data_IF_201963091236
#
_entry.id   IF_201963091236
#
_cell.length_a   1.000
_cell.length_b   1.000
_cell.length_c   1.000
_cell.angle_alpha   90.00
_cell.angle_beta   90.00
_cell.angle_gamma   90.00
#
_symmetry.space_group_name_H-M   'P 1'
#
loop_
_entity.id
_entity.type
_entity.pdbx_description
1 polymer ?
#
# COMPACT_ATOMS: atom_id res chain seq x y z
N UNK A 1 10.30 -2.34 -10.41
CA UNK A 1 10.67 -1.36 -11.20
C UNK A 1 11.99 -2.01 -11.73
N UNK A 2 12.65 -2.67 -11.61
CA UNK A 2 13.84 -2.67 -12.26
C UNK A 2 13.88 -3.87 -12.88
N UNK A 3 14.24 -3.87 -14.40
CA UNK A 3 14.60 -4.99 -15.70
C UNK A 3 14.76 -6.20 -15.33
N UNK A 4 14.34 -6.97 -16.02
CA UNK A 4 14.47 -8.47 -16.19
C UNK A 4 15.83 -8.79 -16.70
N UNK A 5 17.13 -8.06 -16.66
CA UNK A 5 18.58 -8.25 -16.67
C UNK A 5 19.22 -9.11 -15.77
N UNK A 6 20.35 -9.47 -15.69
CA UNK A 6 21.38 -9.78 -14.70
C UNK A 6 21.76 -8.11 -14.01
N UNK A 7 21.77 -7.24 -14.40
CA UNK A 7 22.32 -6.13 -13.63
C UNK A 7 20.60 -6.21 -12.58
N UNK A 8 19.50 -5.88 -13.08
CA UNK A 8 18.37 -5.39 -12.24
C UNK A 8 17.80 -6.40 -11.43
N UNK A 9 18.14 -7.76 -11.60
CA UNK A 9 18.31 -8.87 -10.70
C UNK A 9 19.19 -8.75 -9.68
N UNK A 10 20.41 -8.87 -9.67
CA UNK A 10 21.67 -8.18 -9.31
C UNK A 10 21.06 -7.10 -8.15
N UNK A 11 20.70 -5.86 -8.15
CA UNK A 11 20.46 -4.77 -7.93
C UNK A 11 19.40 -5.21 -7.32
N UNK A 12 17.95 -5.60 -7.33
CA UNK A 12 17.08 -5.67 -6.76
C UNK A 12 17.25 -6.27 -5.37
N UNK A 13 17.85 -7.57 -5.64
CA UNK A 13 18.62 -8.69 -4.45
C UNK A 13 19.61 -7.71 -3.63
N UNK A 14 20.12 -6.87 -3.64
CA UNK A 14 20.76 -6.27 -3.07
C UNK A 14 20.90 -5.20 -2.48
N UNK A 15 19.35 -4.46 -3.23
CA UNK A 15 18.45 -3.57 -2.16
C UNK A 15 17.86 -3.92 -1.30
N UNK A 16 17.42 -5.12 -1.63
CA UNK A 16 16.41 -5.88 -0.73
C UNK A 16 17.28 -6.79 -0.03
N UNK A 17 18.15 -6.61 0.31
CA UNK A 17 19.18 -7.62 1.12
C UNK A 17 18.96 -6.55 2.47
N UNK A 18 18.26 -7.70 3.70
CA UNK A 18 18.21 -7.42 4.94
C UNK A 18 19.61 -8.11 5.96
N UNK A 19 20.15 -7.21 6.62
CA UNK A 19 21.79 -6.86 7.60
C UNK A 19 21.08 -8.07 8.89
N UNK A 20 21.91 -9.22 8.78
CA UNK A 20 22.21 -9.97 9.96
C UNK A 20 23.27 -9.67 10.97
N UNK A 21 23.00 -9.80 11.90
CA UNK A 21 24.17 -10.02 13.12
C UNK A 21 25.30 -11.05 12.13
N UNK A 22 26.75 -11.07 12.62
CA UNK A 22 27.57 -12.07 11.91
C UNK A 22 27.40 -13.44 13.09
N UNK A 23 27.65 -14.63 12.27
CA UNK A 23 27.58 -15.52 13.11
C UNK A 23 28.54 -15.62 14.95
N UNK A 24 28.05 -15.61 15.88
CA UNK A 24 28.75 -15.21 16.82
C UNK A 24 28.84 -14.13 17.47
N UNK A 25 28.07 -13.20 17.14
CA UNK A 25 28.13 -11.80 17.54
C UNK A 25 27.24 -11.66 18.46
N UNK A 26 27.83 -10.96 19.96
CA UNK A 26 26.64 -10.93 21.09
C UNK A 26 26.28 -9.82 21.72
N UNK A 27 26.81 -8.63 21.14
CA UNK A 27 26.34 -7.38 20.91
C UNK A 27 24.90 -7.19 20.38
N UNK A 28 24.54 -5.72 20.56
CA UNK A 28 23.81 -5.36 19.29
C UNK A 28 24.20 -4.97 18.32
N UNK A 29 23.60 -5.14 17.07
CA UNK A 29 23.88 -5.18 16.06
C UNK A 29 22.66 -4.06 15.19
N UNK A 30 23.52 -2.64 15.36
CA UNK A 30 22.58 -1.69 14.40
C UNK A 30 22.16 -1.65 13.57
N UNK A 31 22.41 -2.22 12.61
CA UNK A 31 21.92 -2.58 11.21
C UNK A 31 20.92 -3.51 11.03
N UNK A 32 20.68 -4.47 12.45
CA UNK A 32 19.89 -6.12 11.90
C UNK A 32 18.29 -5.39 11.45
N UNK A 33 17.72 -5.98 10.40
CA UNK A 33 16.77 -5.95 9.95
C UNK A 33 16.73 -5.10 8.71
N UNK A 34 17.64 -3.76 8.64
CA UNK A 34 17.96 -2.97 7.79
C UNK A 34 17.91 -3.55 6.72
N UNK A 35 17.28 -2.72 5.14
CA UNK A 35 17.25 -3.67 3.96
C UNK A 35 18.27 -2.07 3.62
N UNK A 36 19.46 -2.54 2.59
CA UNK A 36 20.35 -1.72 2.32
C UNK A 36 19.45 -0.58 1.24
N UNK A 37 18.71 -1.03 0.63
CA UNK A 37 17.82 -0.17 -0.40
C UNK A 37 17.40 1.69 0.71
N UNK A 38 16.60 1.14 2.42
CA UNK A 38 16.20 1.96 2.83
C UNK A 38 17.50 2.92 3.09
N UNK A 39 18.45 2.14 3.56
CA UNK A 39 19.83 2.98 4.01
C UNK A 39 20.25 3.94 2.88
N UNK A 40 20.23 3.27 1.71
CA UNK A 40 20.71 4.00 0.27
C UNK A 40 19.62 5.29 0.13
N UNK A 41 18.10 5.14 0.06
CA UNK A 41 17.33 6.17 -0.26
C UNK A 41 17.67 7.15 0.82
N UNK A 42 17.61 6.76 2.58
CA UNK A 42 18.13 7.66 3.56
C UNK A 42 19.32 8.91 3.33
N UNK A 43 20.02 7.91 2.94
CA UNK A 43 21.61 8.42 2.37
C UNK A 43 21.22 9.79 1.52
N UNK A 44 20.49 9.09 0.26
CA UNK A 44 20.11 10.38 -0.95
C UNK A 44 19.39 11.69 -0.51
N UNK A 45 18.64 11.46 0.48
CA UNK A 45 17.85 12.07 1.30
C UNK A 45 18.28 13.11 1.88
N UNK A 46 19.41 12.45 2.76
CA UNK A 46 20.52 13.92 3.63
C UNK A 46 21.06 14.50 2.55
N UNK A 47 22.01 13.77 1.72
CA UNK A 47 23.20 14.94 1.13
C UNK A 47 22.51 15.56 -0.07
N UNK A 48 20.98 15.11 -0.68
CA UNK A 48 20.46 16.20 -1.44
C UNK A 48 19.43 17.14 -0.96
N UNK A 49 18.85 16.98 0.27
CA UNK A 49 18.07 17.49 0.94
C UNK A 49 16.56 17.72 0.25
N UNK A 50 16.26 17.15 -0.62
CA UNK A 50 15.21 16.92 -1.91
C UNK A 50 14.91 14.89 -1.91
N UNK A 51 13.37 14.95 -1.12
CA UNK A 51 13.09 13.55 -1.31
C UNK A 51 13.06 12.82 -2.84
N UNK A 52 12.43 13.92 -3.75
CA UNK A 52 12.25 13.69 -4.61
C UNK A 52 13.47 13.40 -5.73
N UNK A 53 14.13 14.01 -5.52
CA UNK A 53 15.41 13.80 -6.19
C UNK A 53 16.41 12.79 -5.99
N UNK A 54 16.10 12.04 -4.51
CA UNK A 54 16.78 11.41 -3.76
C UNK A 54 15.96 10.05 -4.84
N UNK A 55 14.76 9.92 -4.59
CA UNK A 55 14.15 7.98 -5.47
C UNK A 55 14.32 8.53 -6.88
N UNK A 56 14.36 9.78 -7.04
CA UNK A 56 14.98 9.78 -8.76
C UNK A 56 16.63 9.02 -9.23
N UNK A 57 17.17 9.62 -8.16
CA UNK A 57 18.39 8.59 -8.13
C UNK A 57 18.95 7.40 -7.96
N UNK A 58 17.82 7.06 -6.99
CA UNK A 58 17.81 5.62 -6.71
C UNK A 58 16.84 4.76 -7.82
N UNK A 59 16.58 5.64 -8.25
CA UNK A 59 15.29 4.77 -9.67
C UNK A 59 16.45 4.86 -10.74
N UNK A 60 17.36 5.58 -11.20
CA UNK A 60 18.35 5.91 -12.31
C UNK A 60 19.01 4.98 -11.93
N UNK A 61 19.93 5.15 -10.67
CA UNK A 61 20.72 3.61 -10.22
C UNK A 61 20.23 1.97 -11.08
N UNK A 62 18.96 2.18 -10.55
CA UNK A 62 17.98 0.94 -10.60
C UNK A 62 17.85 0.10 -12.11
N UNK A 63 17.94 1.62 -13.22
CA UNK A 63 17.58 1.49 -14.15
C UNK A 63 15.71 1.05 -14.40
N UNK A 64 15.28 1.91 -13.45
CA UNK A 64 13.75 1.61 -13.14
C UNK A 64 12.87 2.54 -14.55
N UNK A 65 11.98 1.50 -14.44
CA UNK A 65 10.85 1.68 -15.25
C UNK A 65 9.83 2.42 -14.42
N UNK A 66 9.43 3.68 -14.98
CA UNK A 66 8.80 4.26 -13.96
C UNK A 66 9.22 5.35 -12.68
N UNK A 67 8.44 6.53 -12.23
CA UNK A 67 8.91 7.39 -10.87
C UNK A 67 8.14 6.32 -9.61
N UNK A 68 9.44 6.54 -8.62
CA UNK A 68 8.57 6.79 -7.43
C UNK A 68 8.34 7.97 -7.10
N UNK A 69 7.45 8.19 -5.74
CA UNK A 69 7.28 9.59 -6.03
C UNK A 69 6.89 9.46 -4.07
N UNK A 70 7.38 10.52 -3.25
CA UNK A 70 6.61 10.24 -1.97
C UNK A 70 4.92 11.03 -1.81
N UNK A 71 4.53 10.51 -1.07
CA UNK A 71 3.31 10.99 -0.93
C UNK A 71 2.94 12.22 -0.40
N UNK A 72 4.46 13.05 0.23
CA UNK A 72 4.77 13.96 1.24
C UNK A 72 5.79 14.06 1.44
N UNK A 73 6.33 15.26 1.93
CA UNK A 73 7.59 16.02 1.95
C UNK A 73 8.13 15.87 3.28
N UNK A 74 6.64 16.31 4.02
CA UNK A 74 6.90 16.33 5.47
C UNK A 74 7.50 14.87 5.86
N UNK A 75 8.29 14.26 6.95
CA UNK A 75 7.87 13.20 7.59
C UNK A 75 6.52 13.05 8.52
N UNK A 76 5.86 11.69 8.35
CA UNK A 76 4.87 11.40 8.97
C UNK A 76 4.70 10.11 9.47
N UNK A 77 3.85 10.06 10.26
CA UNK A 77 3.71 9.11 11.52
C UNK A 77 2.25 8.50 11.19
N UNK A 78 2.03 7.42 10.98
CA UNK A 78 0.96 6.95 11.05
C UNK A 78 0.91 6.67 12.45
N UNK A 79 -0.62 6.36 13.09
CA UNK A 79 -0.96 5.90 14.52
C UNK A 79 -2.53 5.34 13.95
N UNK A 80 -2.99 4.69 14.86
CA UNK A 80 -4.30 4.17 15.37
C UNK A 80 -5.07 4.16 16.73
N UNK A 81 -6.35 3.89 16.69
CA UNK A 81 -6.77 3.73 18.07
C UNK A 81 -7.00 2.33 18.53
N UNK A 82 -6.64 1.63 19.27
CA UNK A 82 -7.18 0.10 20.26
C UNK A 82 -7.89 0.52 20.58
N UNK A 83 -9.10 -0.21 21.59
CA UNK A 83 -9.34 0.04 22.79
C UNK A 83 -8.66 -1.97 23.45
N UNK A 84 -8.40 -0.95 24.86
CA UNK A 84 -7.59 -2.23 25.56
C UNK A 84 -8.77 -2.32 26.90
N UNK A 85 -9.33 -3.41 27.41
CA UNK A 85 -9.86 -3.60 28.56
C UNK A 85 -8.83 -3.54 29.83
N UNK A 86 -9.64 -2.93 30.80
CA UNK A 86 -8.23 -2.07 31.89
C UNK A 86 -8.74 -3.43 32.97
N UNK A 87 -7.95 -3.75 34.09
CA UNK A 87 -8.38 -4.53 34.97
C UNK A 87 -9.35 -4.36 36.34
N UNK A 88 -9.59 -3.33 36.23
CA UNK A 88 -11.19 -2.89 36.83
C UNK A 88 -12.48 -3.05 35.50
N UNK A 89 -12.60 -3.72 34.73
CA UNK A 89 -13.88 -3.82 33.56
C UNK A 89 -14.19 -2.18 33.21
N UNK A 90 -13.46 -1.07 32.77
CA UNK A 90 -13.48 -0.46 31.87
C UNK A 90 -12.57 -0.44 30.26
N UNK A 91 -12.87 -0.08 29.00
CA UNK A 91 -12.49 0.15 28.21
C UNK A 91 -11.81 1.00 28.26
N UNK A 92 -10.40 1.22 27.49
CA UNK A 92 -9.64 2.47 27.26
C UNK A 92 -9.55 2.57 25.73
N UNK A 93 -9.50 4.37 25.38
CA UNK A 93 -8.71 4.21 24.08
C UNK A 93 -7.43 3.74 23.53
N UNK A 94 -6.59 3.55 23.77
CA UNK A 94 -5.05 3.49 23.37
C UNK A 94 -4.43 4.26 22.09
N UNK A 95 -3.82 5.21 22.14
CA UNK A 95 -3.43 5.68 20.51
C UNK A 95 -1.70 4.66 20.50
N UNK A 96 -1.55 3.88 19.02
CA UNK A 96 -0.38 3.52 19.20
C UNK A 96 0.47 4.08 17.97
N UNK A 97 1.23 4.58 17.65
CA UNK A 97 2.05 4.83 16.70
C UNK A 97 3.08 4.30 16.24
N UNK A 98 3.31 5.05 14.78
CA UNK A 98 3.83 4.02 13.57
C UNK A 98 3.89 2.79 13.13
N UNK A 99 4.38 2.21 11.91
CA UNK A 99 3.25 1.20 11.27
C UNK A 99 3.82 0.18 12.00
N UNK A 100 5.06 -0.30 12.34
CA UNK A 100 5.75 -1.43 13.13
C UNK A 100 4.91 -1.78 14.20
N UNK A 101 4.55 -1.01 15.13
CA UNK A 101 3.71 -0.83 16.69
C UNK A 101 2.04 -1.75 15.81
N UNK A 102 1.51 -0.92 15.20
CA UNK A 102 -0.27 -0.76 14.67
C UNK A 102 0.18 -2.41 13.85
N UNK A 103 0.99 -2.75 13.04
CA UNK A 103 1.17 -4.08 12.43
C UNK A 103 0.90 -5.33 13.41
N UNK A 104 1.35 -5.04 14.75
CA UNK A 104 1.44 -5.88 16.06
C UNK A 104 -0.21 -5.67 16.61
N UNK A 105 -0.98 -4.97 16.40
CA UNK A 105 -2.62 -4.59 16.98
C UNK A 105 -3.20 -5.50 15.75
N UNK A 106 -4.10 -6.36 16.24
CA UNK A 106 -4.91 -7.05 15.92
C UNK A 106 -7.11 -6.14 15.41
N UNK A 107 -7.38 -5.42 16.10
CA UNK A 107 -7.93 -4.61 16.10
C UNK A 107 -7.35 -3.22 15.65
N UNK A 108 -7.45 -2.37 14.74
CA UNK A 108 -7.46 -1.17 14.93
C UNK A 108 -8.45 -0.44 14.64
N UNK A 109 -9.09 0.44 14.79
CA UNK A 109 -10.64 1.18 15.11
C UNK A 109 -10.11 2.36 13.74
N UNK A 110 -9.59 3.31 14.22
CA UNK A 110 -9.55 4.56 13.82
C UNK A 110 -8.17 4.77 13.17
N UNK A 111 -7.15 5.02 11.98
CA UNK A 111 -6.02 5.47 11.21
C UNK A 111 -6.08 6.57 10.78
N UNK A 112 -5.14 7.28 11.16
CA UNK A 112 -4.57 8.72 11.04
C UNK A 112 -3.30 9.37 10.74
N UNK A 113 -2.88 10.56 10.20
CA UNK A 113 -1.29 10.76 10.00
C UNK A 113 -1.31 12.35 11.09
N UNK A 114 0.06 11.67 11.55
CA UNK A 114 0.35 13.33 12.41
C UNK A 114 1.67 13.68 11.61
N UNK A 115 1.71 15.12 11.23
CA UNK A 115 1.05 16.09 11.21
C UNK A 115 -0.15 15.71 9.86
N UNK A 116 -1.31 15.92 10.15
CA UNK A 116 -2.39 15.73 9.36
C UNK A 116 -2.15 16.83 8.33
N UNK A 117 -1.40 17.93 8.16
CA UNK A 117 -1.18 19.31 7.50
C UNK A 117 0.24 19.09 6.70
N UNK A 118 0.72 17.97 6.98
CA UNK A 118 1.84 17.51 5.63
C UNK A 118 1.74 17.98 4.47
N UNK A 119 2.93 18.33 3.88
CA UNK A 119 3.29 18.94 2.68
C UNK A 119 2.62 17.87 1.32
N UNK A 120 1.81 18.09 0.71
CA UNK A 120 2.04 16.61 0.04
C UNK A 120 3.43 17.01 -1.62
N UNK A 121 3.41 15.71 -1.83
CA UNK A 121 4.70 15.74 -2.67
C UNK A 121 3.84 16.51 -4.51
N UNK A 122 4.16 17.56 -4.88
CA UNK A 122 3.45 18.24 -6.28
C UNK A 122 3.68 17.18 -7.16
N UNK A 123 4.69 16.66 -7.39
CA UNK A 123 5.07 15.79 -8.54
C UNK A 123 4.05 14.31 -8.40
N UNK A 124 3.58 14.26 -7.10
CA UNK A 124 2.55 13.02 -7.13
C UNK A 124 1.14 13.51 -7.14
N UNK A 125 0.95 14.55 -6.98
CA UNK A 125 -0.35 15.14 -7.18
C UNK A 125 -0.74 15.13 -9.03
N UNK A 126 0.44 15.72 -9.60
CA UNK A 126 0.41 15.95 -11.16
C UNK A 126 0.33 14.61 -11.39
N UNK A 127 0.92 13.77 -11.11
CA UNK A 127 1.34 11.88 -11.64
C UNK A 127 -0.21 11.64 -11.21
N UNK A 128 -1.32 11.52 -10.26
CA UNK A 128 -2.50 10.96 -9.90
C UNK A 128 -3.29 12.06 -11.35
N UNK A 129 -3.31 13.25 -11.55
CA UNK A 129 -3.76 13.97 -12.14
C UNK A 129 -3.89 13.51 -13.76
N UNK A 130 -2.65 13.51 -14.37
CA UNK A 130 -2.26 13.47 -15.61
C UNK A 130 -1.99 11.65 -16.10
N UNK A 131 -2.55 10.29 -15.30
CA UNK A 131 -2.57 9.21 -15.66
C UNK A 131 -3.91 8.80 -15.86
N UNK A 132 -3.94 7.41 -16.59
CA UNK A 132 -5.04 7.29 -17.61
C UNK A 132 -5.69 6.07 -16.23
N UNK A 133 -4.98 5.43 -15.03
CA UNK A 133 -5.80 4.71 -14.22
C UNK A 133 -4.87 5.20 -12.86
N UNK A 134 -5.61 5.32 -11.89
CA UNK A 134 -5.39 5.26 -10.34
C UNK A 134 -5.25 3.72 -9.95
N UNK A 135 -4.28 2.64 -9.07
CA UNK A 135 -4.10 1.74 -8.79
C UNK A 135 -4.35 1.67 -7.04
N UNK A 136 -4.82 1.25 -6.63
CA UNK A 136 -4.85 0.93 -5.15
C UNK A 136 -4.60 -0.02 -4.64
N UNK A 137 -3.34 -0.66 -4.06
CA UNK A 137 -3.17 -1.97 -3.97
C UNK A 137 -2.54 -2.53 -5.05
N UNK A 138 -2.50 -3.76 -4.97
CA UNK A 138 -2.22 -4.96 -3.49
C UNK A 138 -1.19 -4.35 -2.48
N UNK A 139 -2.04 -4.37 -1.28
CA UNK A 139 -1.17 -4.18 0.05
C UNK A 139 -1.23 -4.24 1.20
N UNK A 140 -0.64 -4.21 2.03
CA UNK A 140 -1.40 -3.65 3.24
C UNK A 140 -2.31 -2.65 3.56
N UNK A 141 -3.42 -2.69 3.95
CA UNK A 141 -4.47 -1.50 4.05
C UNK A 141 -3.98 -0.39 5.02
N UNK A 142 -2.97 -0.60 5.76
CA UNK A 142 -2.17 0.51 6.41
C UNK A 142 -0.60 1.53 5.81
N UNK A 143 -0.72 0.61 4.69
CA UNK A 143 -0.08 1.56 3.54
C UNK A 143 -0.61 2.11 2.13
N UNK A 144 -1.96 1.23 1.92
CA UNK A 144 -3.13 2.12 1.00
C UNK A 144 -4.01 3.36 1.87
N UNK A 145 -4.28 3.42 3.02
CA UNK A 145 -5.05 4.29 3.60
C UNK A 145 -4.15 5.12 3.47
N UNK A 146 -3.15 5.84 4.58
CA UNK A 146 -2.79 6.92 4.23
C UNK A 146 -2.75 7.90 3.54
N UNK A 147 -2.53 7.10 1.83
CA UNK A 147 -2.75 8.09 0.46
C UNK A 147 -4.23 8.76 0.69
N UNK A 148 -5.38 8.10 1.22
CA UNK A 148 -6.23 8.81 1.74
C UNK A 148 -6.95 9.68 3.04
N UNK A 149 -6.04 9.32 3.50
CA UNK A 149 -5.63 10.40 4.71
C UNK A 149 -5.41 12.02 4.59
N UNK A 150 -3.88 11.81 3.36
CA UNK A 150 -3.78 12.83 3.58
C UNK A 150 -4.46 13.79 2.62
N UNK A 151 -5.09 14.83 2.73
CA UNK A 151 -6.43 15.68 2.23
C UNK A 151 -6.00 15.70 0.76
N UNK A 152 -5.35 16.86 0.07
CA UNK A 152 -4.62 17.07 -1.00
C UNK A 152 -4.52 15.75 -1.77
N UNK A 153 -4.22 14.52 -1.54
CA UNK A 153 -4.32 13.36 -2.30
C UNK A 153 -5.06 12.90 -2.57
N UNK A 154 -5.80 12.26 -1.16
CA UNK A 154 -7.20 12.51 -1.43
C UNK A 154 -8.47 12.64 -2.22
N UNK A 155 -7.91 14.22 -2.01
CA UNK A 155 -8.55 14.66 -3.56
C UNK A 155 -8.20 14.88 -4.76
N UNK A 156 -6.91 14.54 -4.90
CA UNK A 156 -6.52 14.18 -6.16
C UNK A 156 -7.01 12.77 -6.49
N UNK A 157 -6.94 11.93 -5.95
CA UNK A 157 -7.55 10.63 -6.37
C UNK A 157 -8.92 10.52 -6.33
N UNK A 158 -9.81 11.31 -5.41
CA UNK A 158 -11.55 11.10 -5.83
C UNK A 158 -11.65 12.25 -7.17
N UNK A 159 -10.98 13.26 -7.29
CA UNK A 159 -11.11 14.76 -8.73
C UNK A 159 -10.89 14.22 -9.88
N UNK A 160 -9.66 13.36 -9.75
CA UNK A 160 -9.01 12.86 -11.50
C UNK A 160 -10.35 12.45 -11.83
N UNK A 161 -9.65 12.36 -13.33
CA UNK A 161 -10.72 11.57 -14.56
C UNK A 161 -10.04 10.46 -15.01
N UNK A 162 -8.77 10.11 -14.57
CA UNK A 162 -8.70 8.73 -14.46
C UNK A 162 -9.79 7.65 -14.25
N UNK A 163 -9.24 6.46 -15.05
CA UNK A 163 -9.86 5.95 -14.13
C UNK A 163 -9.30 4.60 -12.94
N UNK A 164 -10.48 4.29 -11.77
CA UNK A 164 -9.99 3.66 -10.68
C UNK A 164 -9.96 2.62 -10.37
N UNK A 165 -8.82 1.65 -10.01
CA UNK A 165 -8.92 0.44 -9.79
C UNK A 165 -8.79 0.24 -8.34
N UNK A 166 -9.26 -1.01 -7.19
CA UNK A 166 -8.66 -1.40 -6.24
C UNK A 166 -8.32 -3.02 -6.41
N UNK A 167 -6.90 -3.16 -6.08
CA UNK A 167 -6.73 -5.04 -6.17
C UNK A 167 -6.63 -5.33 -4.88
N UNK A 168 -7.84 -6.24 -4.75
CA UNK A 168 -8.25 -6.89 -3.63
C UNK A 168 -6.58 -7.72 -2.99
N UNK A 169 -6.52 -7.73 -1.80
CA UNK A 169 -5.74 -8.84 -1.01
C UNK A 169 -6.27 -10.09 -1.26
N UNK A 170 -5.33 -11.05 -1.46
CA UNK A 170 -5.48 -12.43 -1.06
C UNK A 170 -5.67 -13.26 0.56
N UNK A 171 -5.32 -12.70 1.04
CA UNK A 171 -5.82 -13.36 2.52
C UNK A 171 -5.93 -12.41 3.34
N UNK A 172 -6.97 -12.90 4.84
CA UNK A 172 -7.24 -12.62 5.60
C UNK A 172 -5.63 -12.59 6.69
N UNK A 173 -4.81 -11.17 5.99
CA UNK A 173 -3.62 -11.05 7.06
C UNK A 173 -3.98 -10.72 8.80
N UNK A 174 -3.52 -11.44 9.33
CA UNK A 174 -3.55 -10.38 10.87
C UNK A 174 -4.27 -9.09 10.84
N UNK A 175 -3.47 -8.29 10.27
CA UNK A 175 -4.08 -7.16 10.43
C UNK A 175 -5.40 -6.91 10.23
N UNK A 176 -6.42 -7.56 9.21
CA UNK A 176 -7.31 -7.70 8.82
C UNK A 176 -8.30 -9.04 9.10
N UNK A 177 -8.00 -9.72 10.13
CA UNK A 177 -8.54 -10.71 10.60
C UNK A 177 -10.42 -10.78 11.20
N UNK A 178 -10.89 -10.99 10.58
CA UNK A 178 -12.53 -10.94 10.68
C UNK A 178 -12.94 -9.37 9.73
N UNK A 179 -12.08 -9.21 9.01
CA UNK A 179 -12.62 -7.95 7.74
C UNK A 179 -12.81 -9.38 6.81
N UNK A 180 -14.47 -9.03 5.73
CA UNK A 180 -14.36 -9.52 4.59
C UNK A 180 -13.78 -8.67 3.41
N UNK A 181 -14.15 -9.11 2.13
CA UNK A 181 -13.08 -8.46 1.21
C UNK A 181 -14.11 -6.95 1.11
N UNK A 182 -15.54 -7.59 1.53
CA UNK A 182 -16.34 -5.90 1.15
C UNK A 182 -16.13 -5.17 2.29
N UNK A 183 -15.61 -5.31 3.69
CA UNK A 183 -15.18 -4.45 4.67
C UNK A 183 -14.34 -3.76 4.52
N UNK A 184 -13.47 -3.95 3.64
CA UNK A 184 -12.26 -3.22 2.86
C UNK A 184 -12.73 -1.94 2.12
N UNK A 185 -13.46 -2.16 1.15
CA UNK A 185 -13.70 -1.12 0.50
C UNK A 185 -14.78 -0.16 1.31
N UNK A 186 -15.71 -0.44 2.17
CA UNK A 186 -16.29 0.34 3.02
C UNK A 186 -15.38 0.54 3.85
N UNK A 187 -14.54 0.37 4.49
CA UNK A 187 -12.94 1.41 4.94
C UNK A 187 -12.62 2.53 3.96
N UNK A 188 -12.19 1.92 2.75
CA UNK A 188 -11.83 2.82 1.92
C UNK A 188 -12.95 4.13 1.73
N UNK A 189 -13.93 3.84 1.52
CA UNK A 189 -15.14 4.71 1.81
C UNK A 189 -15.29 5.37 2.44
N UNK A 190 -15.29 4.98 3.82
CA UNK A 190 -15.09 5.74 5.09
C UNK A 190 -14.00 6.64 5.12
N UNK A 191 -13.09 6.68 4.70
CA UNK A 191 -12.03 7.94 4.44
C UNK A 191 -12.10 8.85 3.28
N UNK A 192 -12.51 8.01 2.14
CA UNK A 192 -12.47 8.94 1.10
C UNK A 192 -13.99 8.95 1.12
N UNK A 193 -14.85 9.49 1.18
CA UNK A 193 -16.76 9.31 0.81
C UNK A 193 -16.67 9.71 -0.45
N UNK A 194 -16.22 10.55 -1.17
CA UNK A 194 -16.24 10.70 -2.55
C UNK A 194 -15.19 10.09 -3.66
N UNK A 195 -14.88 9.08 -3.19
CA UNK A 195 -14.27 8.23 -3.83
C UNK A 195 -15.37 7.19 -4.63
N UNK A 196 -14.96 7.37 -6.34
CA UNK A 196 -15.35 6.57 -7.52
C UNK A 196 -15.01 5.16 -7.49
N UNK A 197 -15.05 4.38 -7.72
CA UNK A 197 -13.92 3.25 -8.60
C UNK A 197 -14.74 2.89 -9.75
N UNK A 198 -14.00 2.10 -11.10
CA UNK A 198 -14.32 1.93 -11.83
C UNK A 198 -13.86 0.48 -11.99
N UNK A 199 -13.27 -0.42 -11.23
CA UNK A 199 -12.92 -1.45 -11.34
C UNK A 199 -12.65 -2.16 -9.71
N UNK A 200 -12.66 -3.62 -9.44
CA UNK A 200 -12.01 -4.36 -8.60
C UNK A 200 -11.55 -5.12 -9.06
N UNK A 201 -10.28 -5.65 -8.92
CA UNK A 201 -10.10 -6.92 -9.09
C UNK A 201 -9.82 -7.48 -7.90
N UNK A 202 -10.31 -8.87 -8.11
CA UNK A 202 -10.19 -10.05 -7.03
C UNK A 202 -9.94 -10.77 -7.50
N UNK A 203 -9.12 -12.08 -6.56
CA UNK A 203 -9.17 -13.75 -7.21
C UNK A 203 -10.18 -14.76 -7.12
N UNK A 204 -10.06 -15.00 -7.97
CA UNK A 204 -11.66 -16.70 -8.71
C UNK A 204 -11.12 -17.17 -7.60
N UNK A 205 -10.42 -17.64 -7.01
CA UNK A 205 -10.79 -18.51 -5.98
C UNK A 205 -11.60 -18.34 -4.70
N UNK A 206 -11.89 -16.81 -4.72
CA UNK A 206 -12.33 -15.91 -3.37
C UNK A 206 -14.00 -16.90 -3.28
N UNK A 207 -14.10 -17.31 -1.95
CA UNK A 207 -15.29 -18.20 -1.62
C UNK A 207 -16.05 -17.50 -2.32
N UNK A 208 -17.96 -18.37 -2.83
CA UNK A 208 -17.97 -17.33 -3.49
C UNK A 208 -19.99 -16.87 -2.52
N UNK A 209 -19.56 -17.51 -0.96
CA UNK A 209 -20.48 -16.68 0.36
C UNK A 209 -19.84 -15.60 0.59
N UNK A 210 -18.61 -15.04 0.01
CA UNK A 210 -18.51 -13.34 0.50
C UNK A 210 -18.07 -12.86 -0.97
N UNK A 211 -18.43 -13.70 -2.37
CA UNK A 211 -18.60 -12.51 -3.95
C UNK A 211 -19.57 -11.63 -4.08
N UNK A 212 -20.98 -11.98 -3.65
CA UNK A 212 -21.90 -11.02 -3.63
C UNK A 212 -22.20 -9.82 -2.48
N UNK A 213 -21.54 -10.19 -1.32
CA UNK A 213 -21.18 -9.17 -1.01
C UNK A 213 -20.25 -7.98 -1.10
N UNK A 214 -18.81 -8.83 -1.86
CA UNK A 214 -18.19 -7.57 -2.97
C UNK A 214 -18.57 -6.60 -3.79
N UNK A 215 -19.23 -7.62 -4.44
CA UNK A 215 -19.92 -7.34 -5.61
C UNK A 215 -21.20 -6.12 -5.23
N UNK A 216 -22.00 -5.85 -4.49
CA UNK A 216 -22.83 -5.25 -3.69
C UNK A 216 -21.89 -3.43 -3.40
N UNK A 217 -20.84 -4.05 -2.82
CA UNK A 217 -20.47 -2.71 -1.52
C UNK A 217 -19.47 -1.95 -3.32
N UNK A 218 -18.75 -3.11 -4.37
CA UNK A 218 -18.02 -2.19 -5.57
C UNK A 218 -19.07 -1.53 -6.12
N UNK A 219 -20.31 -1.98 -6.44
CA UNK A 219 -21.24 -1.41 -6.98
C UNK A 219 -21.65 0.00 -6.55
N UNK A 220 -21.64 -0.03 -5.19
CA UNK A 220 -22.02 1.06 -4.49
C UNK A 220 -21.31 2.35 -4.35
N UNK A 221 -19.72 1.96 -5.00
CA UNK A 221 -18.69 2.97 -5.11
C UNK A 221 -18.84 3.19 -6.98
N UNK A 222 -19.31 2.55 -7.60
CA UNK A 222 -19.54 2.67 -8.98
C UNK A 222 -18.71 1.56 -9.91
N UNK A 223 -17.67 0.57 -9.19
CA UNK A 223 -17.11 -0.70 -9.80
C UNK A 223 -18.00 -1.69 -9.59
N UNK A 224 -17.01 -2.52 -10.95
CA UNK A 224 -17.70 -4.00 -11.59
C UNK A 224 -16.48 -4.93 -10.64
N UNK A 225 -16.68 -5.66 -10.19
CA UNK A 225 -15.52 -6.78 -9.60
C UNK A 225 -15.08 -7.51 -11.20
N UNK A 226 -14.09 -7.51 -11.28
CA UNK A 226 -13.02 -8.06 -12.44
C UNK A 226 -12.88 -9.49 -11.38
N UNK A 227 -12.94 -10.53 -11.66
CA UNK A 227 -12.65 -11.87 -10.91
C UNK A 227 -11.30 -12.62 -12.00
N UNK A 228 -10.10 -12.81 -11.75
CA UNK A 228 -9.00 -13.39 -12.48
C UNK A 228 -8.04 -14.12 -11.29
N UNK A 229 -7.85 -15.15 -12.04
CA UNK A 229 -6.18 -15.52 -11.01
C UNK A 229 -5.52 -15.20 -10.71
N UNK A 230 -5.32 -14.29 -9.99
CA UNK A 230 -4.26 -13.91 -9.20
C UNK A 230 -3.00 -14.03 -8.73
N UNK A 231 -3.71 -15.06 -8.10
CA UNK A 231 -2.73 -16.06 -6.73
C UNK A 231 -1.73 -16.48 -7.82
N UNK A 232 -0.67 -16.51 -6.80
CA UNK A 232 0.51 -17.64 -7.29
C UNK A 232 0.61 -19.09 -7.23
N UNK A 233 -0.42 -19.63 -6.13
CA UNK A 233 -0.69 -20.79 -5.80
C UNK A 233 -1.88 -21.07 -4.92
N UNK A 234 -2.61 -22.06 -4.90
CA UNK A 234 -3.42 -22.44 -3.90
C UNK A 234 -2.68 -22.28 -2.55
N UNK A 235 -1.77 -23.17 -2.46
CA UNK A 235 -1.24 -22.81 -0.83
C UNK A 235 -0.76 -21.66 -0.61
N UNK A 236 -0.53 -20.54 -1.71
CA UNK A 236 0.38 -19.02 -0.92
C UNK A 236 -0.39 -17.93 -1.40
N UNK A 237 -0.50 -17.27 -0.25
CA UNK A 237 -1.54 -15.89 -0.65
C UNK A 237 -0.47 -14.97 -0.74
N UNK A 238 0.30 -14.82 -2.08
CA UNK A 238 1.18 -14.01 -2.43
C UNK A 238 0.23 -13.88 -4.10
N UNK A 239 0.18 -12.53 -4.59
CA UNK A 239 -0.07 -12.27 -5.83
C UNK A 239 1.10 -12.72 -6.97
N UNK A 240 0.44 -13.31 -8.00
CA UNK A 240 1.53 -13.97 -9.22
C UNK A 240 1.49 -12.42 -9.62
N UNK A 241 2.75 -11.82 -10.25
CA UNK A 241 2.87 -10.64 -11.05
C UNK A 241 2.46 -10.61 -12.53
N UNK A 242 2.64 -11.97 -13.04
CA UNK A 242 2.79 -12.15 -14.57
C UNK A 242 0.74 -12.23 -14.61
N UNK A 243 0.54 -12.99 -13.49
CA UNK A 243 -1.30 -13.14 -13.73
C UNK A 243 -1.85 -11.61 -13.09
N UNK A 244 -1.39 -11.53 -12.09
CA UNK A 244 -1.80 -9.61 -12.20
C UNK A 244 -1.63 -8.86 -13.53
N UNK A 245 -0.71 -9.01 -13.94
CA UNK A 245 -0.03 -7.91 -15.18
C UNK A 245 -1.19 -8.65 -16.44
N UNK A 246 -1.75 -9.91 -16.16
CA UNK A 246 -2.83 -10.29 -17.61
C UNK A 246 -3.97 -9.73 -16.94
N UNK A 247 -4.21 -9.87 -15.50
CA UNK A 247 -5.58 -8.84 -15.12
C UNK A 247 -5.45 -7.62 -15.34
N UNK A 248 -3.98 -6.35 -15.46
CA UNK A 248 -4.37 -5.55 -15.69
C UNK A 248 -4.40 -4.99 -17.25
N UNK A 249 -3.49 -5.82 -18.26
CA UNK A 249 -3.92 -5.91 -19.54
C UNK A 249 -5.14 -5.99 -19.95
N UNK A 250 -6.06 -6.85 -18.97
CA UNK A 250 -7.89 -7.28 -19.93
C UNK A 250 -8.18 -5.63 -19.24
N UNK A 251 -7.84 -5.32 -18.09
CA UNK A 251 -8.63 -3.98 -17.38
C UNK A 251 -8.55 -2.75 -18.37
N UNK A 252 -7.32 -3.06 -18.54
CA UNK A 252 -7.04 -1.41 -19.95
C UNK A 252 -7.39 -1.76 -21.14
N UNK A 253 -7.40 -2.98 -21.50
CA UNK A 253 -8.14 -3.13 -22.75
C UNK A 253 -9.79 -2.51 -23.03
N UNK A 254 -10.89 -3.10 -21.72
CA UNK A 254 -12.25 -2.86 -21.98
C UNK A 254 -12.13 -1.29 -22.11
N UNK A 255 -13.17 -1.15 -22.83
CA UNK A 255 -13.49 0.36 -23.12
C UNK A 255 -14.71 1.04 -22.14
N UNK A 256 -15.06 0.90 -20.92
CA UNK A 256 -15.86 1.37 -20.02
C UNK A 256 -16.84 2.32 -20.40
#
# INVERSE_FOLDING_TARGET
LCDDTDWGRTWRDVMQHRFSAPEGYTDEFPLEYHALGNLLITTLWQLLEDPVAGLDWAGALLNARGRVLPMALDPMVIYGTVLREHAGGGIERVRINGQVNLSKEKQVHDIGLTPKDARPCPEALTAIEESDWVILGPGSWRTVLPHLLLEAQRDAICRTEAMRCVVMNLSDDEETAGFTPAAHLALLKRYAPSLRLDAVIADDETPKSVRSELERESESMGARVMWAPVRASAENNVHNPLKLAAAYHELFSFKF
#
